data_IF_058070043153
#
_entry.id   IF_058070043153
#
_cell.length_a   1.000
_cell.length_b   1.000
_cell.length_c   1.000
_cell.angle_alpha   90.00
_cell.angle_beta   90.00
_cell.angle_gamma   90.00
#
_symmetry.space_group_name_H-M   'P 1'
#
loop_
_entity.id
_entity.type
_entity.pdbx_description
1 polymer ?
#
# COMPACT_ATOMS: atom_id res chain seq x y z
N UNK A 1 -48.89 -4.79 -23.01
CA UNK A 1 -49.08 -3.39 -22.72
C UNK A 1 -47.43 -3.15 -22.59
N UNK A 2 -46.19 -3.70 -23.71
CA UNK A 2 -45.50 -4.06 -22.88
C UNK A 2 -44.35 -3.48 -24.43
N UNK A 3 -44.33 -2.52 -25.03
CA UNK A 3 -44.28 -2.05 -26.13
C UNK A 3 -43.20 -1.06 -25.67
N UNK A 4 -43.26 0.06 -24.28
CA UNK A 4 -42.95 1.29 -24.30
C UNK A 4 -41.47 0.33 -23.49
N UNK A 5 -41.54 -0.77 -23.32
CA UNK A 5 -40.33 -1.32 -22.46
C UNK A 5 -39.32 -1.33 -23.13
N UNK A 6 -39.57 -1.77 -24.00
CA UNK A 6 -38.50 -2.42 -25.28
C UNK A 6 -38.11 -1.52 -26.07
N UNK A 7 -39.11 -0.35 -26.56
CA UNK A 7 -38.64 0.42 -26.96
C UNK A 7 -37.77 1.80 -26.41
N UNK A 8 -37.91 1.84 -25.21
CA UNK A 8 -36.75 2.39 -24.17
C UNK A 8 -35.15 1.50 -24.04
N UNK A 9 -35.35 0.26 -24.17
CA UNK A 9 -33.92 -0.32 -23.96
C UNK A 9 -33.42 -0.55 -25.48
N UNK A 10 -34.34 -0.48 -26.38
CA UNK A 10 -33.30 -0.36 -27.83
C UNK A 10 -32.91 1.27 -28.25
N UNK A 11 -33.15 2.24 -27.25
CA UNK A 11 -32.91 3.48 -27.85
C UNK A 11 -31.39 3.68 -26.86
N UNK A 12 -31.67 2.65 -25.71
CA UNK A 12 -30.44 3.16 -24.68
C UNK A 12 -28.79 2.32 -25.45
N UNK A 13 -29.14 1.01 -26.29
CA UNK A 13 -28.44 0.37 -26.99
C UNK A 13 -27.80 0.98 -28.42
N UNK A 14 -28.64 1.97 -28.92
CA UNK A 14 -28.50 2.75 -30.25
C UNK A 14 -27.34 4.05 -29.59
N UNK A 15 -27.57 4.45 -28.57
CA UNK A 15 -26.88 5.25 -27.98
C UNK A 15 -25.28 4.87 -26.99
N UNK A 16 -25.66 3.47 -27.21
CA UNK A 16 -24.16 2.90 -26.43
C UNK A 16 -22.85 2.66 -27.75
N UNK A 17 -22.87 2.76 -28.66
CA UNK A 17 -21.28 3.28 -29.14
C UNK A 17 -21.57 4.61 -30.46
N UNK A 18 -20.40 5.07 -30.34
CA UNK A 18 -19.49 5.41 -31.75
C UNK A 18 -20.00 7.03 -31.50
N UNK A 19 -19.31 7.90 -30.00
CA UNK A 19 -18.43 8.78 -30.23
C UNK A 19 -16.89 8.84 -28.62
N UNK A 20 -15.61 8.75 -29.49
CA UNK A 20 -14.65 9.23 -28.72
C UNK A 20 -14.65 9.80 -28.10
N UNK A 21 -14.93 10.41 -26.97
CA UNK A 21 -14.54 11.40 -26.03
C UNK A 21 -12.86 10.98 -25.07
N UNK A 22 -12.14 10.55 -25.86
CA UNK A 22 -10.45 10.81 -25.27
C UNK A 22 -10.51 11.47 -23.77
N UNK A 23 -10.63 11.20 -22.82
CA UNK A 23 -10.27 11.87 -21.86
C UNK A 23 -10.91 11.59 -20.16
N UNK A 24 -11.79 11.19 -20.34
CA UNK A 24 -13.13 11.07 -18.80
C UNK A 24 -12.81 9.72 -18.63
N UNK A 25 -12.06 8.43 -18.98
CA UNK A 25 -12.27 6.92 -18.49
C UNK A 25 -11.42 6.73 -17.05
N UNK A 26 -10.50 7.41 -16.47
CA UNK A 26 -9.90 7.39 -15.59
C UNK A 26 -10.04 7.55 -14.38
N UNK A 27 -11.46 7.84 -14.10
CA UNK A 27 -11.42 8.62 -12.81
C UNK A 27 -13.09 7.82 -12.62
N UNK A 28 -13.40 6.79 -13.53
CA UNK A 28 -14.86 6.21 -12.74
C UNK A 28 -14.36 4.98 -12.46
N UNK A 29 -13.35 4.12 -12.81
CA UNK A 29 -12.58 2.51 -12.44
C UNK A 29 -12.59 2.38 -11.04
N UNK A 30 -12.06 4.03 -10.44
CA UNK A 30 -11.43 3.81 -8.87
C UNK A 30 -12.88 3.71 -8.10
N UNK A 31 -13.62 3.57 -8.31
CA UNK A 31 -15.26 3.74 -7.41
C UNK A 31 -15.94 2.07 -7.47
N UNK A 32 -15.12 1.20 -8.28
CA UNK A 32 -15.67 -0.12 -8.16
C UNK A 32 -15.12 -1.07 -7.35
N UNK A 33 -15.51 -1.45 -6.20
CA UNK A 33 -15.39 -2.46 -5.32
C UNK A 33 -14.95 -3.55 -4.96
N UNK A 34 -14.17 -4.08 -6.38
CA UNK A 34 -13.80 -5.20 -6.11
C UNK A 34 -12.46 -4.75 -7.35
N UNK A 35 -11.88 -4.84 -6.63
CA UNK A 35 -10.10 -5.12 -6.42
C UNK A 35 -9.96 -6.75 -6.19
N UNK A 36 -9.04 -7.10 -7.24
CA UNK A 36 -8.29 -8.61 -6.66
C UNK A 36 -7.29 -8.92 -5.47
N UNK A 37 -7.48 -9.53 -4.59
CA UNK A 37 -6.80 -9.90 -3.23
C UNK A 37 -5.08 -9.34 -3.97
N UNK A 38 -4.47 -9.65 -5.21
CA UNK A 38 -3.20 -9.30 -5.49
C UNK A 38 -2.94 -7.95 -5.78
N UNK A 39 -3.46 -7.75 -6.46
CA UNK A 39 -3.63 -5.60 -6.73
C UNK A 39 -3.78 -4.95 -5.64
N UNK A 40 -5.04 -5.58 -4.08
CA UNK A 40 -4.53 -5.22 -2.87
C UNK A 40 -3.56 -5.22 -2.42
N UNK A 41 -2.63 -6.35 -2.61
CA UNK A 41 -1.30 -6.62 -1.55
C UNK A 41 -0.28 -5.35 -2.17
N UNK A 42 -0.17 -5.16 -3.74
CA UNK A 42 0.72 -4.48 -3.73
C UNK A 42 0.84 -3.09 -3.75
N UNK A 43 -0.84 -2.52 -3.52
CA UNK A 43 -0.99 -1.33 -2.85
C UNK A 43 -0.81 -1.01 -1.73
N UNK A 44 -0.81 -1.85 -0.75
CA UNK A 44 -0.45 -2.01 0.70
C UNK A 44 1.12 -1.92 0.90
N UNK A 45 1.58 -2.97 -0.21
CA UNK A 45 3.03 -2.95 0.08
C UNK A 45 3.80 -1.85 -0.07
N UNK A 46 3.33 -1.25 -1.63
CA UNK A 46 3.44 0.82 -1.93
C UNK A 46 3.53 1.52 -0.70
N UNK A 47 2.23 1.74 0.10
CA UNK A 47 1.92 2.23 1.01
C UNK A 47 2.39 2.11 2.97
N UNK A 48 3.27 0.89 2.27
CA UNK A 48 4.27 0.19 3.84
C UNK A 48 5.29 1.46 3.95
N UNK A 49 5.60 1.97 5.17
CA UNK A 49 6.58 2.79 5.35
C UNK A 49 7.91 1.39 6.26
N UNK A 50 9.00 1.98 5.46
CA UNK A 50 10.29 1.59 5.90
C UNK A 50 10.60 2.17 6.91
N UNK A 51 10.35 2.23 8.22
CA UNK A 51 11.30 2.75 9.91
C UNK A 51 12.64 1.83 9.81
N UNK A 52 13.70 2.49 9.93
CA UNK A 52 15.32 2.37 10.51
C UNK A 52 15.15 3.06 11.55
N UNK A 53 15.43 2.54 12.60
CA UNK A 53 16.42 3.27 13.90
C UNK A 53 17.82 2.71 14.01
N UNK A 54 18.57 3.81 14.30
CA UNK A 54 20.19 3.43 14.12
C UNK A 54 20.25 4.26 15.89
N UNK A 55 20.97 3.25 16.66
CA UNK A 55 21.45 3.49 17.73
C UNK A 55 22.97 3.68 17.84
N UNK A 56 23.53 4.83 18.38
CA UNK A 56 24.57 5.30 18.38
C UNK A 56 25.53 5.19 19.70
N UNK A 57 26.31 4.72 19.48
CA UNK A 57 27.46 4.87 20.87
C UNK A 57 26.97 3.84 21.76
N UNK A 58 27.26 3.59 23.00
CA UNK A 58 26.85 2.95 24.16
C UNK A 58 25.71 2.55 24.43
N UNK A 59 25.30 3.71 24.92
CA UNK A 59 23.39 4.07 25.30
C UNK A 59 22.83 3.51 24.04
N UNK A 60 22.67 4.16 23.19
CA UNK A 60 22.29 3.85 21.76
C UNK A 60 22.16 2.42 21.31
N UNK A 61 23.10 1.44 21.46
CA UNK A 61 23.48 -0.05 21.32
C UNK A 61 22.46 -0.59 22.32
N UNK A 62 22.30 -0.65 24.00
CA UNK A 62 21.85 -0.98 24.43
C UNK A 62 20.20 -0.83 24.40
N UNK A 63 19.85 0.55 24.14
CA UNK A 63 18.55 1.18 23.37
C UNK A 63 18.40 0.07 22.43
N UNK A 64 18.86 -0.03 21.28
CA UNK A 64 18.51 -1.01 20.16
C UNK A 64 18.20 -2.48 20.78
N UNK A 65 18.99 -2.99 21.74
CA UNK A 65 19.18 -4.61 21.72
C UNK A 65 17.86 -4.50 22.87
N UNK A 66 17.46 -4.03 23.90
CA UNK A 66 15.92 -3.86 24.58
C UNK A 66 14.66 -3.77 23.38
N UNK A 67 15.02 -2.86 22.35
CA UNK A 67 13.66 -2.79 21.83
C UNK A 67 13.73 -4.08 20.87
N UNK A 68 14.98 -5.07 20.65
CA UNK A 68 14.83 -6.17 19.82
C UNK A 68 14.58 -7.31 21.09
N UNK A 69 15.01 -6.90 22.25
CA UNK A 69 14.13 -8.07 23.22
C UNK A 69 12.41 -7.76 23.54
N UNK A 70 12.14 -6.60 23.92
CA UNK A 70 10.82 -6.10 23.71
C UNK A 70 9.80 -6.84 22.47
N UNK A 71 10.71 -7.25 21.52
CA UNK A 71 9.99 -7.83 20.10
C UNK A 71 9.54 -6.41 19.20
N UNK A 72 10.10 -5.13 19.34
CA UNK A 72 9.59 -3.89 18.32
C UNK A 72 9.61 -4.41 16.74
N UNK A 73 8.08 -4.84 16.10
CA UNK A 73 8.17 -4.83 14.59
C UNK A 73 7.92 -3.58 13.79
N UNK A 74 8.13 -3.59 12.66
CA UNK A 74 8.27 -2.68 11.83
C UNK A 74 9.36 -1.94 11.76
N UNK A 75 10.11 -1.76 12.32
CA UNK A 75 11.22 -1.22 12.16
C UNK A 75 12.74 -1.69 11.65
N UNK A 76 13.59 -1.97 11.23
CA UNK A 76 14.89 -1.97 10.58
C UNK A 76 15.93 -1.87 11.79
N UNK A 77 16.14 -2.38 12.56
CA UNK A 77 17.50 -2.25 14.34
C UNK A 77 18.70 -1.73 13.73
N UNK A 78 19.18 -1.44 13.89
CA UNK A 78 21.03 -0.82 13.51
C UNK A 78 21.97 -0.40 15.04
N UNK A 79 22.41 -0.72 15.50
CA UNK A 79 23.63 -0.77 16.27
C UNK A 79 25.18 0.07 15.99
N UNK A 80 25.20 1.11 15.88
CA UNK A 80 26.66 1.36 15.63
C UNK A 80 27.26 2.70 16.52
N UNK A 81 28.96 1.24 16.94
CA UNK A 81 29.39 1.99 17.71
C UNK A 81 30.77 1.59 17.27
N UNK A 82 31.85 2.51 18.14
CA UNK A 82 33.33 2.56 17.60
C UNK A 82 33.92 1.27 18.81
N UNK A 83 33.59 1.49 19.74
CA UNK A 83 33.94 0.06 21.11
C UNK A 83 32.80 -1.21 20.27
N UNK A 84 34.62 -2.14 19.96
CA UNK A 84 33.63 -3.17 19.29
C UNK A 84 33.43 -4.27 20.48
N UNK A 85 33.69 -4.27 21.66
CA UNK A 85 33.70 -5.27 22.64
C UNK A 85 31.91 -4.95 23.17
N UNK A 86 31.63 -3.69 23.14
CA UNK A 86 30.26 -3.63 23.20
C UNK A 86 29.47 -3.79 22.30
N UNK A 87 29.71 -3.86 21.13
CA UNK A 87 28.97 -4.01 19.69
C UNK A 87 28.81 -6.06 19.54
N UNK A 88 29.69 -6.57 20.41
CA UNK A 88 29.65 -7.91 20.00
C UNK A 88 28.94 -8.74 21.56
N UNK A 89 28.73 -7.86 22.80
CA UNK A 89 27.61 -7.94 23.77
C UNK A 89 26.62 -7.33 23.78
N UNK A 90 25.97 -6.50 22.55
CA UNK A 90 24.89 -6.46 22.08
C UNK A 90 24.02 -7.03 21.40
#
# INVERSE_FOLDING_TARGET
MDSIVDEAIDEAEETGDGRTVDGLEDEQVRRSGTMTDDELKDVLQDLQTDITVVGCGGAGGNTVNRMQEEGIKGAKLVAANTDVQHLVEI
#
